data_IF_451136048584
#
_entry.id   IF_451136048584
#
_cell.length_a   1.000
_cell.length_b   1.000
_cell.length_c   1.000
_cell.angle_alpha   90.00
_cell.angle_beta   90.00
_cell.angle_gamma   90.00
#
_symmetry.space_group_name_H-M   'P 1'
#
loop_
_entity.id
_entity.type
_entity.pdbx_description
1 polymer ?
#
# COMPACT_ATOMS: atom_id res chain seq x y z
N UNK A 1 -67.16 16.99 56.73
CA UNK A 1 -66.78 15.62 55.29
C UNK A 1 -65.67 16.14 54.74
N UNK A 2 -64.30 16.75 55.65
CA UNK A 2 -63.44 17.44 55.00
C UNK A 2 -61.94 16.36 55.17
N UNK A 3 -61.98 15.51 53.82
CA UNK A 3 -61.18 14.54 53.24
C UNK A 3 -60.78 13.77 52.24
N UNK A 4 -60.85 14.79 51.42
CA UNK A 4 -60.97 14.66 49.71
C UNK A 4 -59.74 15.68 49.19
N UNK A 5 -59.09 16.73 49.81
CA UNK A 5 -58.08 17.61 48.99
C UNK A 5 -56.82 17.08 49.24
N UNK A 6 -56.47 15.70 50.77
CA UNK A 6 -54.72 15.90 50.80
C UNK A 6 -54.77 14.87 49.39
N UNK A 7 -54.65 14.03 48.73
CA UNK A 7 -54.26 13.38 47.82
C UNK A 7 -54.27 13.38 46.64
N UNK A 8 -55.40 15.30 46.01
CA UNK A 8 -55.06 15.73 44.71
C UNK A 8 -53.71 16.44 44.94
N UNK A 9 -53.21 16.54 45.76
CA UNK A 9 -52.11 17.57 45.38
C UNK A 9 -50.36 16.51 45.15
N UNK A 10 -50.53 15.65 45.56
CA UNK A 10 -49.53 14.24 45.16
C UNK A 10 -49.31 14.12 43.62
N UNK A 11 -50.45 13.96 43.28
CA UNK A 11 -50.56 13.61 41.82
C UNK A 11 -50.55 14.78 40.47
N UNK A 12 -49.78 15.49 41.17
CA UNK A 12 -49.47 16.44 40.19
C UNK A 12 -48.49 15.57 39.37
N UNK A 13 -48.78 15.03 38.14
CA UNK A 13 -47.74 14.77 37.22
C UNK A 13 -46.92 16.03 36.90
N UNK A 14 -46.05 16.28 36.73
CA UNK A 14 -44.69 17.22 35.96
C UNK A 14 -45.06 16.23 34.71
N UNK A 15 -45.44 17.18 33.54
CA UNK A 15 -45.16 16.64 31.87
C UNK A 15 -43.41 16.55 32.06
N UNK A 16 -42.79 15.34 31.52
CA UNK A 16 -41.25 15.18 31.21
C UNK A 16 -41.18 16.03 30.65
N UNK A 17 -40.13 16.77 30.87
CA UNK A 17 -39.15 17.83 29.73
C UNK A 17 -38.88 16.65 28.75
N UNK A 18 -39.44 16.93 27.72
CA UNK A 18 -39.60 16.51 26.50
C UNK A 18 -37.75 16.45 25.71
N UNK A 19 -37.52 15.18 26.09
CA UNK A 19 -35.86 15.02 25.45
C UNK A 19 -36.49 15.21 23.71
N UNK A 20 -36.43 16.54 23.08
CA UNK A 20 -36.25 16.16 21.52
C UNK A 20 -35.12 15.27 21.53
N UNK A 21 -35.41 14.26 20.94
CA UNK A 21 -34.78 13.40 20.14
C UNK A 21 -33.83 14.37 18.82
N UNK A 22 -33.15 15.40 18.79
CA UNK A 22 -32.51 15.87 18.01
C UNK A 22 -32.06 15.09 16.82
N UNK A 23 -32.57 14.81 15.96
CA UNK A 23 -32.56 13.49 14.56
C UNK A 23 -31.37 14.49 14.26
N UNK A 24 -30.13 14.63 14.01
CA UNK A 24 -29.26 14.82 13.78
C UNK A 24 -28.99 14.62 12.12
N UNK A 25 -29.46 15.66 11.44
CA UNK A 25 -29.67 15.31 10.08
C UNK A 25 -28.13 14.58 9.61
N UNK A 26 -28.40 13.97 8.51
CA UNK A 26 -26.88 13.17 8.35
C UNK A 26 -26.45 13.60 7.04
N UNK A 27 -26.46 14.89 7.08
CA UNK A 27 -25.64 15.55 5.80
C UNK A 27 -24.42 15.94 5.92
N UNK A 28 -24.19 16.37 6.97
CA UNK A 28 -22.27 16.92 6.96
C UNK A 28 -21.83 15.44 7.02
N UNK A 29 -22.18 14.52 7.39
CA UNK A 29 -21.31 13.18 7.10
C UNK A 29 -20.81 12.82 5.64
N UNK A 30 -22.48 12.75 4.76
CA UNK A 30 -22.29 12.78 3.56
C UNK A 30 -21.14 13.46 2.45
N UNK A 31 -21.24 14.50 3.11
CA UNK A 31 -20.16 15.67 2.32
C UNK A 31 -18.71 15.19 2.77
N UNK A 32 -18.40 15.36 4.04
CA UNK A 32 -17.57 14.86 4.54
C UNK A 32 -16.65 13.67 4.10
N UNK A 33 -17.42 12.31 3.93
CA UNK A 33 -16.70 11.34 3.20
C UNK A 33 -16.43 11.53 1.45
N UNK A 34 -17.62 12.20 1.01
CA UNK A 34 -17.15 12.95 -0.71
C UNK A 34 -16.39 13.77 -0.99
N UNK A 35 -16.15 14.43 0.10
CA UNK A 35 -14.62 15.33 0.07
C UNK A 35 -13.22 14.89 0.21
N UNK A 36 -13.92 13.83 1.31
CA UNK A 36 -11.95 13.07 1.59
C UNK A 36 -12.05 12.05 0.34
N UNK A 37 -13.10 11.37 -0.14
CA UNK A 37 -12.66 10.90 -1.38
C UNK A 37 -12.34 11.54 -2.38
N UNK A 38 -12.87 12.81 -3.10
CA UNK A 38 -12.84 13.61 -3.89
C UNK A 38 -10.68 13.71 -3.86
N UNK A 39 -10.35 13.90 -2.58
CA UNK A 39 -8.89 14.96 -2.20
C UNK A 39 -8.36 13.14 -2.32
N UNK A 40 -8.70 11.67 -2.13
CA UNK A 40 -7.97 10.57 -2.60
C UNK A 40 -7.50 10.75 -4.23
N UNK A 41 -8.71 10.86 -4.97
CA UNK A 41 -8.72 10.68 -6.27
C UNK A 41 -7.86 11.57 -7.08
N UNK A 42 -8.38 12.79 -6.32
CA UNK A 42 -6.50 14.00 -6.90
C UNK A 42 -5.27 13.69 -6.78
N UNK A 43 -5.00 13.04 -5.37
CA UNK A 43 -3.87 12.68 -5.02
C UNK A 43 -3.65 11.67 -6.07
N UNK A 44 -4.32 10.80 -6.55
CA UNK A 44 -4.10 9.84 -6.99
C UNK A 44 -3.91 10.17 -8.41
N UNK A 45 -4.32 10.62 -8.85
CA UNK A 45 -4.39 11.61 -10.45
C UNK A 45 -2.58 12.44 -10.65
N UNK A 46 -2.46 13.28 -9.33
CA UNK A 46 -0.90 13.77 -9.21
C UNK A 46 -0.06 12.66 -8.74
N UNK A 47 -0.36 11.98 -8.09
CA UNK A 47 0.89 10.22 -8.23
C UNK A 47 0.75 9.65 -9.31
N UNK A 48 -0.14 9.77 -10.80
CA UNK A 48 0.42 9.25 -11.58
C UNK A 48 0.88 9.91 -12.83
N UNK A 49 0.64 11.43 -12.60
CA UNK A 49 1.65 12.79 -13.43
C UNK A 49 2.61 12.56 -12.78
N UNK A 50 2.93 12.35 -11.44
CA UNK A 50 4.27 12.53 -11.46
C UNK A 50 5.49 11.01 -11.40
N UNK A 51 4.73 9.75 -11.50
CA UNK A 51 5.38 8.78 -11.98
C UNK A 51 5.59 8.62 -13.14
N UNK A 52 4.65 9.21 -14.41
CA UNK A 52 4.82 9.49 -15.62
C UNK A 52 6.05 9.82 -16.09
N UNK A 53 5.84 11.54 -15.39
CA UNK A 53 7.33 11.98 -15.75
C UNK A 53 8.71 11.48 -15.19
N UNK A 54 8.45 10.94 -13.92
CA UNK A 54 9.77 10.19 -13.24
C UNK A 54 10.08 9.14 -14.37
N UNK A 55 9.58 8.29 -14.92
CA UNK A 55 9.66 7.31 -15.78
C UNK A 55 10.09 7.63 -17.04
N UNK A 56 10.00 8.87 -17.61
CA UNK A 56 10.29 9.51 -18.91
C UNK A 56 11.49 10.41 -18.28
N UNK A 57 12.09 10.85 -17.10
CA UNK A 57 13.02 11.31 -16.42
C UNK A 57 14.56 10.18 -16.51
N UNK A 58 13.83 9.38 -16.21
CA UNK A 58 14.90 8.03 -16.25
C UNK A 58 15.11 7.18 -17.26
N UNK A 59 14.27 7.25 -18.59
CA UNK A 59 14.47 6.85 -19.83
C UNK A 59 14.82 7.85 -20.55
N UNK A 60 15.29 9.10 -20.37
CA UNK A 60 15.96 10.00 -21.00
C UNK A 60 17.43 10.10 -20.50
N UNK A 61 17.33 9.48 -19.07
CA UNK A 61 18.89 9.50 -18.30
C UNK A 61 19.38 7.70 -18.97
N UNK A 62 18.93 6.94 -18.90
CA UNK A 62 19.31 6.01 -19.42
C UNK A 62 19.56 6.21 -20.99
N UNK A 63 19.24 6.74 -21.88
CA UNK A 63 19.16 7.14 -23.51
C UNK A 63 20.33 7.89 -22.95
N UNK A 64 20.61 9.08 -22.53
CA UNK A 64 21.83 9.51 -22.01
C UNK A 64 22.90 8.89 -22.09
N UNK A 65 22.73 8.17 -21.35
CA UNK A 65 23.97 7.09 -20.59
C UNK A 65 24.40 6.43 -21.93
N UNK A 66 23.85 5.91 -22.73
CA UNK A 66 24.18 4.88 -24.16
C UNK A 66 25.33 5.72 -25.11
N UNK A 67 24.44 7.27 -24.74
CA UNK A 67 24.91 8.14 -26.33
C UNK A 67 26.78 8.58 -25.64
N UNK A 68 27.78 7.96 -26.96
CA UNK A 68 29.12 8.16 -26.82
C UNK A 68 29.34 9.62 -27.13
N UNK A 69 30.08 10.11 -26.26
CA UNK A 69 30.43 11.64 -26.80
C UNK A 69 31.90 11.61 -26.57
N UNK A 70 32.98 11.92 -27.90
CA UNK A 70 33.94 11.97 -28.07
C UNK A 70 35.15 13.45 -27.65
N UNK A 71 34.16 14.63 -27.48
CA UNK A 71 34.49 16.28 -26.97
C UNK A 71 34.51 16.39 -25.84
N UNK A 72 35.39 17.23 -25.83
CA UNK A 72 35.50 17.42 -24.12
C UNK A 72 34.35 18.45 -23.91
N UNK A 73 34.08 19.46 -24.57
CA UNK A 73 32.78 20.47 -24.41
C UNK A 73 31.56 19.81 -24.50
N UNK A 74 31.70 18.68 -25.10
CA UNK A 74 30.28 17.69 -25.39
C UNK A 74 29.94 17.65 -23.68
N UNK A 75 31.59 16.69 -22.96
CA UNK A 75 31.35 15.90 -21.74
C UNK A 75 30.84 17.42 -20.27
N UNK A 76 31.73 18.23 -20.99
CA UNK A 76 31.10 19.63 -19.89
C UNK A 76 29.45 19.36 -19.92
N UNK A 77 29.11 19.65 -20.98
CA UNK A 77 27.47 20.10 -21.33
C UNK A 77 26.82 19.11 -20.66
N UNK A 78 27.43 17.75 -21.14
CA UNK A 78 26.33 16.20 -20.67
C UNK A 78 26.57 16.70 -18.90
N UNK A 79 27.59 16.47 -18.71
CA UNK A 79 27.44 16.27 -17.26
C UNK A 79 26.46 17.78 -16.56
N UNK A 80 26.64 18.73 -17.14
CA UNK A 80 25.21 19.34 -16.58
C UNK A 80 24.25 19.01 -16.42
N UNK A 81 23.96 18.56 -17.76
CA UNK A 81 22.28 18.10 -18.06
C UNK A 81 22.26 16.76 -16.94
N UNK A 82 22.84 15.96 -16.80
CA UNK A 82 22.94 14.66 -16.27
C UNK A 82 22.44 14.93 -14.37
N UNK A 83 23.60 16.09 -14.21
CA UNK A 83 22.96 16.78 -12.73
C UNK A 83 21.86 17.10 -12.52
N UNK A 84 20.98 18.13 -13.38
CA UNK A 84 19.57 18.79 -13.78
C UNK A 84 18.96 17.70 -13.79
N UNK A 85 19.01 16.78 -14.47
CA UNK A 85 18.40 15.34 -14.57
C UNK A 85 17.90 14.69 -13.62
N UNK A 86 19.44 14.49 -12.86
CA UNK A 86 19.68 13.98 -11.39
C UNK A 86 18.60 14.90 -10.46
N UNK A 87 18.63 16.30 -10.41
CA UNK A 87 18.12 16.80 -9.25
C UNK A 87 16.57 16.82 -9.69
N UNK A 88 16.01 16.45 -10.90
CA UNK A 88 14.54 16.28 -11.29
C UNK A 88 13.92 15.13 -10.43
N UNK A 89 14.49 13.62 -11.07
CA UNK A 89 14.52 12.74 -10.91
C UNK A 89 14.30 12.79 -9.13
N UNK A 90 15.46 13.49 -8.12
CA UNK A 90 15.29 13.41 -7.11
C UNK A 90 13.79 13.93 -6.54
N UNK A 91 13.52 15.43 -6.79
CA UNK A 91 12.35 15.96 -7.19
C UNK A 91 11.31 15.50 -7.53
N UNK A 92 11.34 15.07 -8.19
CA UNK A 92 9.85 13.59 -8.07
C UNK A 92 9.61 12.42 -7.54
N UNK A 93 11.01 11.64 -6.86
CA UNK A 93 11.08 11.12 -6.08
C UNK A 93 10.34 11.08 -4.82
N UNK A 94 10.61 12.37 -4.30
CA UNK A 94 10.40 13.69 -2.95
C UNK A 94 9.16 13.47 -3.22
N UNK A 95 8.21 14.29 -4.20
CA UNK A 95 6.87 14.65 -4.36
C UNK A 95 6.11 13.45 -4.47
N UNK A 96 6.43 12.32 -5.02
CA UNK A 96 5.59 10.86 -5.08
C UNK A 96 5.75 10.56 -3.62
N UNK A 97 6.93 10.74 -2.58
CA UNK A 97 7.04 9.93 -1.18
C UNK A 97 5.97 10.52 -0.53
N UNK A 98 5.82 12.29 -0.98
CA UNK A 98 4.70 12.72 0.24
C UNK A 98 3.66 12.71 -0.08
N UNK A 99 3.02 12.38 -1.85
CA UNK A 99 1.78 12.67 -2.45
C UNK A 99 1.33 11.10 -1.60
N UNK A 100 1.99 9.72 -1.46
CA UNK A 100 1.54 8.72 -1.06
C UNK A 100 1.17 8.77 0.42
N UNK A 101 2.18 9.60 1.15
CA UNK A 101 1.97 10.03 2.64
C UNK A 101 0.36 10.60 2.88
N UNK A 102 0.16 11.28 2.52
CA UNK A 102 -0.90 12.36 1.90
C UNK A 102 -1.90 11.80 1.98
N UNK A 103 -1.67 10.72 1.05
CA UNK A 103 -2.90 9.59 0.70
C UNK A 103 -3.37 8.61 1.18
N UNK A 104 -2.37 8.12 2.31
CA UNK A 104 -2.50 7.12 3.49
C UNK A 104 -3.17 7.71 4.36
N UNK A 105 -2.48 9.30 4.39
CA UNK A 105 -3.51 9.58 6.07
C UNK A 105 -4.71 10.10 5.45
N UNK A 106 -4.90 10.43 4.45
CA UNK A 106 -6.64 10.17 4.48
C UNK A 106 -7.04 9.34 4.18
N UNK A 107 -6.60 7.91 3.64
CA UNK A 107 -6.98 6.63 3.64
C UNK A 107 -7.86 6.05 5.12
N UNK A 108 -6.77 6.56 6.01
CA UNK A 108 -6.81 6.11 7.51
C UNK A 108 -8.01 7.00 7.85
N UNK A 109 -8.06 8.05 7.95
CA UNK A 109 -9.21 8.99 8.04
C UNK A 109 -10.16 8.61 7.69
N UNK A 110 -10.23 8.26 6.10
CA UNK A 110 -12.23 7.90 5.85
C UNK A 110 -11.83 6.24 6.21
N UNK A 111 -11.50 5.15 6.84
CA UNK A 111 -11.61 4.14 7.02
C UNK A 111 -12.25 4.48 8.15
N UNK A 112 -11.64 5.34 9.29
CA UNK A 112 -12.31 5.46 10.92
C UNK A 112 -13.48 6.02 10.68
N UNK A 113 -13.89 6.87 9.49
CA UNK A 113 -15.45 7.85 9.25
C UNK A 113 -16.27 6.40 9.08
N UNK A 114 -15.71 5.28 8.32
CA UNK A 114 -16.43 4.51 7.97
C UNK A 114 -16.79 3.55 9.18
N UNK A 115 -15.92 3.00 9.70
CA UNK A 115 -15.57 2.14 11.25
C UNK A 115 -14.92 0.97 10.62
N UNK A 116 -14.41 0.91 9.46
CA UNK A 116 -14.15 -0.45 9.06
C UNK A 116 -12.53 -0.20 9.35
N UNK A 117 -11.86 0.62 9.94
CA UNK A 117 -10.20 0.66 9.99
C UNK A 117 -9.36 -0.24 11.12
N UNK A 118 -10.01 -1.23 11.81
CA UNK A 118 -10.19 -1.93 12.43
C UNK A 118 -10.03 -2.98 11.86
N UNK A 119 -10.88 -3.86 11.25
CA UNK A 119 -10.97 -4.40 10.52
C UNK A 119 -10.07 -4.92 9.10
N UNK A 120 -10.10 -3.69 8.04
CA UNK A 120 -8.77 -2.90 7.72
C UNK A 120 -7.34 -3.55 8.00
N UNK A 121 -7.31 -3.18 9.03
CA UNK A 121 -5.63 -3.45 10.44
C UNK A 121 -5.32 -4.83 10.38
N UNK A 122 -6.42 -5.46 10.64
CA UNK A 122 -6.46 -7.39 10.87
C UNK A 122 -6.43 -7.59 9.50
N UNK A 123 -6.82 -7.57 8.66
CA UNK A 123 -7.01 -7.85 7.16
C UNK A 123 -5.44 -7.83 6.50
N UNK A 124 -4.92 -6.98 6.74
CA UNK A 124 -3.42 -6.51 6.50
C UNK A 124 -2.05 -6.88 7.00
N UNK A 125 -2.53 -6.81 8.79
CA UNK A 125 -1.89 -7.99 9.19
C UNK A 125 -1.29 -9.30 8.85
N UNK A 126 -3.03 -9.68 8.50
CA UNK A 126 -2.96 -11.49 7.97
C UNK A 126 -2.53 -12.22 6.76
N UNK A 127 -3.11 -10.72 5.98
CA UNK A 127 -2.06 -10.82 4.67
C UNK A 127 -0.64 -10.91 4.83
N UNK A 128 -0.10 -10.20 5.67
CA UNK A 128 1.63 -10.52 5.82
C UNK A 128 2.26 -11.29 6.59
N UNK A 129 1.36 -11.95 7.56
CA UNK A 129 1.78 -12.90 8.13
C UNK A 129 1.17 -14.22 6.69
N UNK A 130 0.31 -14.18 6.18
CA UNK A 130 0.25 -14.78 5.27
C UNK A 130 1.21 -15.12 4.04
N UNK A 131 1.45 -14.27 3.23
CA UNK A 131 2.50 -13.92 2.50
C UNK A 131 4.28 -14.42 2.98
N UNK A 132 4.47 -13.83 4.37
CA UNK A 132 5.11 -14.71 4.91
C UNK A 132 5.77 -16.06 4.96
N UNK A 133 4.68 -16.82 5.15
CA UNK A 133 4.65 -18.12 5.56
C UNK A 133 4.41 -18.75 4.26
N UNK A 134 3.94 -18.30 3.13
CA UNK A 134 4.29 -18.98 1.65
C UNK A 134 5.79 -18.89 1.24
N UNK A 135 6.34 -17.31 1.38
CA UNK A 135 7.77 -17.76 1.25
C UNK A 135 8.47 -18.44 2.17
N UNK A 136 8.32 -18.86 3.08
CA UNK A 136 9.00 -19.31 3.66
C UNK A 136 9.09 -21.03 3.67
N UNK A 137 7.79 -21.52 3.31
CA UNK A 137 7.19 -22.44 2.50
C UNK A 137 7.91 -22.67 1.07
N UNK A 138 7.79 -21.79 0.27
CA UNK A 138 8.43 -21.83 -0.97
C UNK A 138 9.78 -22.34 -0.58
N UNK A 139 10.75 -21.47 -0.18
CA UNK A 139 12.39 -21.51 0.22
C UNK A 139 12.44 -23.06 0.82
N UNK A 140 11.21 -23.77 1.87
CA UNK A 140 11.58 -25.11 2.33
C UNK A 140 11.05 -26.00 1.30
N UNK A 141 10.39 -25.86 0.59
CA UNK A 141 10.77 -26.91 -0.69
C UNK A 141 11.53 -26.86 -1.69
N UNK A 142 11.87 -25.80 -1.49
CA UNK A 142 13.22 -25.45 -2.61
C UNK A 142 14.63 -25.70 -1.96
N UNK A 143 14.81 -25.96 -0.69
CA UNK A 143 15.75 -26.54 -0.20
C UNK A 143 16.04 -27.99 0.43
N UNK A 144 14.38 -28.01 0.52
CA UNK A 144 14.18 -30.00 0.56
C UNK A 144 14.68 -30.53 -1.11
N UNK A 145 13.79 -30.34 -2.28
CA UNK A 145 14.34 -30.31 -3.62
C UNK A 145 15.73 -30.71 -4.10
N UNK A 146 16.55 -29.36 -3.25
CA UNK A 146 17.85 -29.18 -3.46
C UNK A 146 18.79 -30.54 -2.65
N UNK A 147 18.47 -31.11 -1.52
CA UNK A 147 18.40 -31.84 -0.79
C UNK A 147 18.57 -33.15 -1.49
N UNK A 148 17.51 -33.62 -1.91
CA UNK A 148 16.91 -34.98 -3.04
C UNK A 148 17.74 -35.10 -4.02
N UNK A 149 18.30 -34.07 -5.08
CA UNK A 149 19.01 -33.56 -5.59
C UNK A 149 20.71 -34.29 -5.50
N UNK A 150 20.85 -33.70 -4.56
CA UNK A 150 22.62 -33.74 -4.01
C UNK A 150 22.63 -35.22 -3.10
N UNK A 151 21.98 -36.00 -2.40
CA UNK A 151 21.38 -37.33 -2.16
C UNK A 151 21.46 -38.32 -3.66
N UNK A 152 20.42 -37.68 -4.71
CA UNK A 152 20.40 -38.72 -5.57
C UNK A 152 21.58 -38.67 -6.38
N UNK A 153 22.29 -37.47 -6.69
CA UNK A 153 23.21 -37.14 -8.31
C UNK A 153 24.04 -38.56 -7.66
N UNK A 154 25.02 -38.51 -6.42
CA UNK A 154 25.79 -40.11 -6.86
C UNK A 154 25.56 -41.49 -7.18
N UNK A 155 23.94 -41.95 -6.77
CA UNK A 155 23.71 -42.56 -7.19
C UNK A 155 23.42 -42.48 -9.04
N UNK A 156 22.83 -41.60 -9.55
CA UNK A 156 22.71 -41.27 -11.07
C UNK A 156 23.97 -41.47 -11.43
N UNK A 157 25.00 -40.56 -11.04
CA UNK A 157 26.68 -40.96 -11.55
C UNK A 157 26.35 -42.35 -11.67
N UNK A 158 26.67 -43.23 -10.58
CA UNK A 158 26.94 -44.70 -10.84
C UNK A 158 26.47 -45.35 -11.81
N UNK A 159 24.65 -45.21 -11.88
CA UNK A 159 23.67 -45.88 -12.50
C UNK A 159 24.70 -45.55 -14.38
N UNK A 160 24.69 -44.33 -14.71
CA UNK A 160 25.12 -43.63 -16.03
C UNK A 160 26.49 -44.70 -16.24
N UNK A 161 27.78 -44.40 -15.15
CA UNK A 161 29.06 -45.37 -15.31
C UNK A 161 28.39 -46.51 -15.58
N UNK A 162 27.85 -47.39 -14.91
CA UNK A 162 27.61 -48.54 -15.26
C UNK A 162 27.00 -49.08 -16.87
N UNK A 163 26.13 -48.21 -17.28
CA UNK A 163 25.62 -48.13 -18.35
C UNK A 163 26.34 -47.99 -19.55
N UNK A 164 27.17 -47.11 -19.30
CA UNK A 164 28.48 -46.34 -20.11
C UNK A 164 29.52 -47.68 -20.66
N UNK A 165 29.77 -48.48 -19.18
CA UNK A 165 30.69 -49.72 -19.24
C UNK A 165 29.99 -50.66 -20.08
N UNK A 166 28.75 -51.49 -19.86
CA UNK A 166 27.88 -52.24 -20.21
C UNK A 166 27.72 -52.15 -21.76
N UNK A 167 27.11 -50.64 -22.03
CA UNK A 167 27.16 -50.37 -23.53
C UNK A 167 28.84 -50.25 -24.21
N UNK A 168 29.59 -50.17 -23.70
CA UNK A 168 30.83 -50.32 -24.72
C UNK A 168 31.13 -51.91 -24.84
N UNK A 169 31.02 -52.90 -24.21
CA UNK A 169 30.58 -53.93 -24.46
C UNK A 169 29.62 -54.67 -25.68
#
# INVERSE_FOLDING_TARGET
MLRANFFYRFFKYKPAISNEIVKYTSDKRFDLQSQINNKIIEIDQRILENSNALLEAQSVKFRSAFSKSNNFIEKIGRNIYQTKLEDSIDWYQQQLKELYFKRRKLQVRFEKIKGVYWLNQIKRFLTIIFSMFLILLSLLIFLSGFMIIIYLLPLIIVIFLVYFISAKR
#
